data_IF_181407509611
#
_entry.id   IF_181407509611
#
_cell.length_a   1.000
_cell.length_b   1.000
_cell.length_c   1.000
_cell.angle_alpha   90.00
_cell.angle_beta   90.00
_cell.angle_gamma   90.00
#
_symmetry.space_group_name_H-M   'P 1'
#
loop_
_entity.id
_entity.type
_entity.pdbx_description
1 polymer ?
#
# COMPACT_ATOMS: atom_id res chain seq x y z
N UNK A 1 10.79 11.75 -2.56
CA UNK A 1 9.23 11.57 -2.27
C UNK A 1 8.76 9.78 -2.77
N UNK A 2 9.02 9.50 -3.82
CA UNK A 2 8.35 8.53 -3.97
C UNK A 2 9.11 7.19 -3.63
N UNK A 3 10.59 7.02 -3.57
CA UNK A 3 11.52 6.12 -2.92
C UNK A 3 10.42 6.02 -0.98
N UNK A 4 10.47 7.53 -0.57
CA UNK A 4 10.01 7.62 0.78
C UNK A 4 8.74 7.38 1.24
N UNK A 5 7.83 7.20 0.01
CA UNK A 5 5.90 6.87 0.04
C UNK A 5 6.29 5.23 0.01
N UNK A 6 6.85 4.78 -1.33
CA UNK A 6 7.45 3.39 -0.94
C UNK A 6 7.50 2.45 0.53
N UNK A 7 8.68 3.07 1.59
CA UNK A 7 8.89 3.23 2.65
C UNK A 7 7.96 3.00 3.58
N UNK A 8 7.13 4.09 3.37
CA UNK A 8 6.16 4.96 4.59
C UNK A 8 4.27 4.17 4.38
N UNK A 9 4.34 3.84 3.26
CA UNK A 9 2.59 3.47 2.86
C UNK A 9 2.05 2.51 3.87
N UNK A 10 2.87 1.88 4.60
CA UNK A 10 2.81 0.74 5.33
C UNK A 10 2.94 1.22 6.94
N UNK A 11 3.03 2.14 7.18
CA UNK A 11 3.66 2.66 8.40
C UNK A 11 2.48 2.92 9.14
N UNK A 12 1.33 2.56 9.57
CA UNK A 12 0.32 2.18 9.83
C UNK A 12 0.45 1.09 10.88
N UNK A 13 0.77 -0.28 10.58
CA UNK A 13 1.01 -1.56 10.95
C UNK A 13 1.77 -1.59 12.22
N UNK A 14 3.01 -0.26 11.92
CA UNK A 14 4.00 0.15 12.79
C UNK A 14 3.38 0.70 13.99
N UNK A 15 2.61 1.70 13.80
CA UNK A 15 1.89 2.65 14.77
C UNK A 15 1.04 1.68 15.74
N UNK A 16 0.22 0.89 14.52
CA UNK A 16 -0.77 -0.21 15.43
C UNK A 16 0.14 -0.90 16.41
N UNK A 17 0.83 -1.68 16.17
CA UNK A 17 2.15 -2.40 16.91
C UNK A 17 2.72 -2.17 18.24
N UNK A 18 2.84 -0.32 17.88
CA UNK A 18 3.06 0.20 19.20
C UNK A 18 2.36 0.43 20.04
N UNK A 19 1.43 1.26 19.71
CA UNK A 19 0.00 1.71 20.37
C UNK A 19 -0.54 0.25 20.81
N UNK A 20 -1.03 -0.31 20.16
CA UNK A 20 -1.79 -1.59 20.79
C UNK A 20 -1.17 -3.45 20.22
N UNK A 21 -0.47 -3.43 21.31
CA UNK A 21 0.29 -4.64 20.18
C UNK A 21 -0.80 -6.45 20.54
N UNK A 22 -1.24 -6.23 21.14
CA UNK A 22 -2.40 -7.63 21.28
C UNK A 22 -3.12 -7.44 20.04
N UNK A 23 -4.05 -6.10 19.86
CA UNK A 23 -4.48 -6.34 18.37
C UNK A 23 -3.58 -6.26 16.90
N UNK A 24 -2.31 -5.71 17.27
CA UNK A 24 -1.58 -6.44 16.46
C UNK A 24 -1.17 -7.95 15.83
N UNK A 25 -1.24 -8.23 16.88
CA UNK A 25 -1.57 -9.69 16.97
C UNK A 25 -2.38 -10.33 16.34
N UNK A 26 -3.66 -10.11 16.88
CA UNK A 26 -4.88 -10.43 16.56
C UNK A 26 -4.95 -10.26 14.93
N UNK A 27 -4.92 -8.94 14.78
CA UNK A 27 -5.19 -8.76 13.01
C UNK A 27 -3.96 -9.65 12.26
N UNK A 28 -2.40 -9.44 12.80
CA UNK A 28 -1.66 -10.61 12.14
C UNK A 28 -2.19 -11.97 11.72
N UNK A 29 -2.43 -12.51 13.04
CA UNK A 29 -3.38 -13.82 12.83
C UNK A 29 -4.29 -14.33 11.78
N UNK A 30 -5.52 -13.33 12.50
CA UNK A 30 -6.59 -12.96 10.78
C UNK A 30 -6.76 -12.94 9.75
N UNK A 31 -5.25 -12.08 9.58
CA UNK A 31 -4.78 -11.84 7.99
C UNK A 31 -4.08 -12.95 7.12
N UNK A 32 -3.56 -13.71 8.40
CA UNK A 32 -3.04 -14.89 7.98
C UNK A 32 -3.79 -16.22 7.78
N UNK A 33 -5.01 -16.28 7.93
CA UNK A 33 -6.16 -17.31 8.09
C UNK A 33 -7.23 -16.73 7.69
N UNK A 34 -7.72 -15.56 7.23
CA UNK A 34 -8.57 -15.11 6.17
C UNK A 34 -8.30 -14.77 4.90
N UNK A 35 -7.44 -15.69 3.66
CA UNK A 35 -6.52 -15.05 3.12
C UNK A 35 -6.81 -14.57 1.65
N UNK A 36 -8.56 -14.72 1.67
CA UNK A 36 -9.27 -14.33 0.77
C UNK A 36 -10.24 -12.68 0.70
N UNK A 37 -9.74 -12.23 2.22
CA UNK A 37 -10.41 -11.21 2.41
C UNK A 37 -9.40 -9.84 2.15
N UNK A 38 -9.78 -8.79 1.97
CA UNK A 38 -9.22 -7.85 1.64
C UNK A 38 -8.19 -7.51 2.98
N UNK A 39 -7.43 -7.07 3.55
CA UNK A 39 -6.74 -6.69 4.69
C UNK A 39 -7.22 -5.51 5.17
N UNK A 40 -7.94 -3.93 4.75
CA UNK A 40 -8.55 -3.26 4.70
C UNK A 40 -9.87 -3.72 5.90
N UNK A 41 -10.78 -5.11 5.09
CA UNK A 41 -12.11 -5.06 5.35
C UNK A 41 -11.91 -5.67 7.13
N UNK A 42 -10.29 -6.24 7.26
CA UNK A 42 -10.54 -7.53 8.38
C UNK A 42 -9.87 -6.38 9.70
N UNK A 43 -9.21 -5.43 8.93
CA UNK A 43 -8.74 -4.23 10.03
C UNK A 43 -10.23 -3.21 10.41
N UNK A 44 -11.17 -3.22 9.77
CA UNK A 44 -12.45 -2.49 9.78
C UNK A 44 -13.17 -3.03 11.07
N UNK A 45 -13.08 -4.03 10.60
CA UNK A 45 -13.96 -5.22 11.50
C UNK A 45 -13.25 -5.06 13.22
N UNK A 46 -12.08 -5.30 12.28
CA UNK A 46 -11.40 -5.49 14.04
C UNK A 46 -11.37 -4.94 15.05
N UNK A 47 -11.01 -3.38 14.26
CA UNK A 47 -10.09 -1.84 14.71
C UNK A 47 -10.94 -0.97 14.75
N UNK A 48 -12.01 -0.95 13.92
CA UNK A 48 -12.81 0.52 13.93
C UNK A 48 -12.30 1.12 12.80
N UNK A 49 -10.73 0.94 12.45
CA UNK A 49 -9.59 1.79 11.84
C UNK A 49 -8.58 0.87 10.65
N UNK A 50 -8.78 1.56 9.90
CA UNK A 50 -7.58 0.78 8.67
C UNK A 50 -6.03 1.28 9.14
N UNK A 51 -4.85 0.38 8.94
CA UNK A 51 -3.53 1.02 8.63
C UNK A 51 -3.25 2.26 7.81
N UNK A 52 -3.93 2.18 6.83
CA UNK A 52 -3.63 3.84 5.90
C UNK A 52 -4.06 5.07 6.77
N UNK A 53 -5.43 4.86 7.59
CA UNK A 53 -5.52 5.98 8.17
C UNK A 53 -4.79 6.42 9.13
N UNK A 54 -4.68 5.09 10.03
CA UNK A 54 -3.28 5.07 11.18
C UNK A 54 -2.33 6.03 10.64
N UNK A 55 -1.58 5.69 9.57
CA UNK A 55 -0.44 5.76 9.08
C UNK A 55 -0.20 6.98 8.30
N UNK A 56 -1.96 7.74 8.01
CA UNK A 56 -1.96 9.01 7.48
C UNK A 56 -2.02 9.86 8.63
N UNK A 57 -2.34 9.32 9.63
CA UNK A 57 -2.79 10.36 10.91
C UNK A 57 -1.62 10.80 11.35
N UNK A 58 -0.17 9.59 11.46
CA UNK A 58 0.98 9.74 11.82
C UNK A 58 1.98 10.78 11.22
N UNK A 59 1.94 10.44 9.89
CA UNK A 59 2.23 11.49 9.01
C UNK A 59 1.96 12.89 8.82
N UNK A 60 0.69 13.12 9.29
CA UNK A 60 0.19 14.37 9.44
C UNK A 60 1.34 14.34 10.48
N UNK A 61 1.09 13.85 11.87
CA UNK A 61 2.04 14.33 13.38
C UNK A 61 3.25 14.53 13.30
N UNK A 62 3.84 13.96 12.06
CA UNK A 62 5.11 14.35 11.62
C UNK A 62 5.22 15.27 10.62
N UNK A 63 4.68 15.91 10.63
CA UNK A 63 4.59 17.18 9.89
C UNK A 63 5.18 17.20 8.50
N UNK A 64 4.79 15.31 7.61
CA UNK A 64 4.91 14.99 6.17
C UNK A 64 4.03 15.85 5.55
N UNK A 65 5.00 16.18 4.38
CA UNK A 65 4.38 16.63 3.10
C UNK A 65 2.95 16.21 2.78
N UNK A 66 1.70 16.85 2.68
CA UNK A 66 0.85 16.63 1.80
C UNK A 66 0.58 15.59 0.66
N UNK A 67 1.70 15.63 -0.44
CA UNK A 67 1.57 14.05 -0.92
C UNK A 67 1.90 12.96 -0.87
N UNK A 68 2.83 12.91 0.67
CA UNK A 68 2.98 11.76 1.29
C UNK A 68 1.88 10.99 1.87
N UNK A 69 0.87 12.20 2.77
CA UNK A 69 -0.30 12.10 3.61
C UNK A 69 -1.33 11.10 3.03
N UNK A 70 -1.27 11.88 1.59
CA UNK A 70 -2.29 11.38 0.67
C UNK A 70 -1.85 9.80 0.12
N UNK A 71 -0.53 9.77 -0.26
CA UNK A 71 0.03 8.30 -0.86
C UNK A 71 -0.17 7.31 0.33
N UNK A 72 -0.39 8.02 1.48
CA UNK A 72 -0.45 7.01 2.44
C UNK A 72 -1.57 6.88 2.84
N UNK A 73 -2.78 7.30 2.65
CA UNK A 73 -4.05 7.69 3.18
C UNK A 73 -4.59 6.41 2.01
N UNK A 74 -4.31 6.39 0.64
CA UNK A 74 -5.35 6.35 -0.53
C UNK A 74 -4.36 5.11 -1.32
N UNK A 75 -3.49 4.66 -0.50
CA UNK A 75 -2.60 3.36 -1.44
C UNK A 75 -3.66 2.70 -1.69
N UNK A 76 -4.21 2.33 -0.88
CA UNK A 76 -5.68 1.13 -0.95
C UNK A 76 -6.81 1.44 -1.74
N UNK A 77 -7.22 2.75 -1.16
CA UNK A 77 -8.45 2.70 -2.32
C UNK A 77 -8.13 4.48 -2.22
N UNK A 78 -8.09 4.90 -3.68
CA UNK A 78 -7.93 6.16 -4.52
C UNK A 78 -9.61 7.19 -3.88
N UNK A 79 -9.19 8.30 -3.46
CA UNK A 79 -10.64 8.84 -3.07
C UNK A 79 -10.89 9.74 -4.34
N UNK A 80 -12.30 9.22 -4.40
CA UNK A 80 -12.98 9.93 -5.86
C UNK A 80 -12.93 11.58 -5.82
N UNK A 81 -13.33 12.23 -4.38
CA UNK A 81 -12.80 13.36 -4.29
C UNK A 81 -11.34 14.70 -3.88
N UNK A 82 -10.67 13.53 -4.48
CA UNK A 82 -9.75 13.95 -4.87
C UNK A 82 -8.99 13.75 -6.06
N UNK A 83 -9.93 13.46 -6.88
CA UNK A 83 -9.07 13.13 -8.74
C UNK A 83 -9.61 14.36 -9.05
N UNK A 84 -9.66 15.51 -8.46
CA UNK A 84 -9.88 17.15 -9.06
C UNK A 84 -8.24 17.83 -9.21
N UNK A 85 -7.22 16.83 -8.36
CA UNK A 85 -5.97 17.38 -7.97
C UNK A 85 -5.08 15.73 -8.43
N UNK A 86 -4.69 15.50 -9.74
CA UNK A 86 -3.53 14.57 -10.11
C UNK A 86 -2.81 14.09 -8.56
N UNK A 87 -2.86 12.69 -8.07
CA UNK A 87 -1.72 12.44 -6.87
C UNK A 87 -1.15 11.51 -7.41
N UNK A 88 -0.01 11.60 -7.91
CA UNK A 88 1.23 11.09 -9.16
C UNK A 88 1.35 9.74 -8.29
N UNK A 89 1.33 10.28 -7.04
CA UNK A 89 2.36 9.56 -5.65
C UNK A 89 1.53 8.55 -5.10
N UNK A 90 -0.14 8.74 -5.13
CA UNK A 90 -1.00 7.62 -4.68
C UNK A 90 -1.02 6.77 -5.66
N UNK A 91 -1.58 7.29 -6.48
CA UNK A 91 -1.64 6.17 -7.80
C UNK A 91 -0.69 5.40 -7.75
N UNK A 92 0.71 5.84 -7.96
CA UNK A 92 2.30 4.89 -8.27
C UNK A 92 2.25 4.15 -6.97
N UNK A 93 1.77 4.02 -6.13
CA UNK A 93 2.06 3.21 -4.82
C UNK A 93 0.49 2.70 -5.01
N UNK A 94 -0.41 2.84 -5.20
CA UNK A 94 -1.60 1.69 -5.36
C UNK A 94 -1.77 0.42 -6.39
N UNK A 95 -0.80 1.25 -7.43
CA UNK A 95 -0.86 0.49 -8.64
C UNK A 95 0.53 -0.55 -8.40
N UNK A 96 1.41 -0.16 -7.42
CA UNK A 96 2.96 -0.96 -6.79
C UNK A 96 2.22 -1.95 -5.89
N UNK A 97 1.03 -1.56 -5.29
CA UNK A 97 1.00 -2.66 -4.08
C UNK A 97 -0.43 -4.03 -4.73
N UNK A 98 -0.48 -3.13 -5.92
CA UNK A 98 -1.24 -4.49 -6.78
C UNK A 98 -0.53 -5.54 -7.14
N UNK A 99 0.74 -4.80 -7.77
CA UNK A 99 1.86 -5.75 -8.74
C UNK A 99 2.61 -6.38 -7.76
N UNK A 100 2.83 -6.17 -7.08
CA UNK A 100 3.79 -6.26 -5.65
C UNK A 100 3.71 -7.26 -5.19
N UNK A 101 3.64 -8.03 -4.42
CA UNK A 101 2.56 -9.02 -3.07
C UNK A 101 4.10 -8.70 -2.37
N UNK A 102 3.68 -7.99 -0.76
CA UNK A 102 4.75 -8.09 -0.25
C UNK A 102 4.62 -9.15 0.29
N UNK A 103 6.33 -9.49 0.10
CA UNK A 103 7.13 -10.67 1.24
C UNK A 103 7.33 -10.65 2.68
N UNK A 104 6.53 -10.66 3.27
CA UNK A 104 7.17 -10.44 4.80
C UNK A 104 5.59 -10.30 5.84
N UNK A 105 4.86 -9.63 5.24
CA UNK A 105 3.60 -9.17 5.97
C UNK A 105 2.71 -9.66 4.85
N UNK A 106 1.65 -11.13 4.95
CA UNK A 106 0.68 -11.05 4.62
C UNK A 106 -0.30 -9.90 4.09
N UNK A 107 -0.32 -9.18 3.15
CA UNK A 107 -1.44 -8.65 3.14
C UNK A 107 -2.14 -8.64 1.96
N UNK A 108 -3.79 -9.44 2.42
CA UNK A 108 -4.40 -9.32 0.72
C UNK A 108 -5.04 -8.18 0.07
N UNK A 109 -4.69 -7.71 -0.50
CA UNK A 109 -4.85 -6.40 -1.67
C UNK A 109 -5.49 -6.78 -2.99
N UNK A 110 -6.47 -6.16 -3.29
CA UNK A 110 -6.98 -6.60 -5.13
C UNK A 110 -6.20 -6.52 -5.97
N UNK A 111 -6.06 -7.64 -6.79
CA UNK A 111 -4.95 -7.36 -7.83
C UNK A 111 -5.33 -7.35 -9.45
N UNK A 112 -6.47 -6.92 -9.07
CA UNK A 112 -6.87 -5.73 -10.65
C UNK A 112 -6.47 -4.31 -10.68
N UNK A 113 -5.70 -4.47 -11.98
CA UNK A 113 -5.38 -2.64 -12.30
C UNK A 113 -6.16 -2.62 -13.47
N UNK A 114 -7.26 -1.39 -13.21
CA UNK A 114 -7.88 -1.04 -14.55
C UNK A 114 -7.09 -0.15 -15.54
N UNK A 115 -7.73 -0.10 -16.81
CA UNK A 115 -7.01 0.49 -17.78
C UNK A 115 -6.98 2.09 -17.47
N UNK A 116 -7.86 2.52 -16.78
CA UNK A 116 -7.91 3.85 -16.48
C UNK A 116 -6.89 4.25 -15.44
N UNK A 117 -6.05 3.04 -14.35
CA UNK A 117 -5.24 3.36 -13.04
C UNK A 117 -3.90 3.84 -14.21
N UNK A 118 -3.78 2.68 -15.28
CA UNK A 118 -2.44 3.17 -16.14
C UNK A 118 -2.38 4.28 -16.73
N UNK A 119 -3.51 4.36 -17.46
CA UNK A 119 -3.49 6.11 -18.44
C UNK A 119 -3.47 6.89 -17.33
N UNK A 120 -3.95 7.03 -15.72
CA UNK A 120 -3.52 7.82 -14.83
C UNK A 120 -2.29 8.45 -14.62
N UNK A 121 -1.63 7.26 -14.65
CA UNK A 121 -0.23 7.60 -14.99
C UNK A 121 0.91 7.67 -15.91
N UNK A 122 -0.05 8.36 -17.21
CA UNK A 122 0.75 8.13 -18.21
C UNK A 122 1.10 7.13 -18.98
N UNK A 123 0.79 5.84 -18.65
CA UNK A 123 1.39 4.40 -19.44
C UNK A 123 0.49 4.17 -20.26
N UNK A 124 0.16 3.99 -21.00
CA UNK A 124 -0.65 3.36 -22.28
C UNK A 124 -0.75 1.82 -21.31
N UNK A 125 -1.92 1.30 -21.60
CA UNK A 125 -2.64 -0.19 -21.52
C UNK A 125 -2.00 -1.11 -22.07
N UNK A 126 -1.61 -1.18 -23.37
CA UNK A 126 -0.74 -2.05 -24.36
C UNK A 126 0.72 -2.28 -23.45
N UNK A 127 1.20 -1.33 -22.64
CA UNK A 127 2.82 -1.47 -22.13
C UNK A 127 2.46 -2.18 -20.92
N UNK A 128 1.34 -2.00 -20.03
CA UNK A 128 1.17 -2.23 -18.77
C UNK A 128 1.51 -4.02 -17.94
N UNK A 129 1.53 -4.98 -19.24
CA UNK A 129 2.00 -6.21 -19.14
C UNK A 129 3.51 -6.28 -18.93
N UNK A 130 4.28 -5.85 -19.84
CA UNK A 130 5.59 -5.41 -19.96
C UNK A 130 5.96 -5.20 -18.47
N UNK A 131 5.66 -3.65 -18.33
CA UNK A 131 5.93 -3.26 -17.30
C UNK A 131 5.89 -3.60 -15.67
N UNK A 132 4.81 -4.53 -15.65
CA UNK A 132 4.33 -5.54 -14.54
C UNK A 132 5.22 -6.55 -14.33
N UNK A 133 6.03 -7.19 -15.47
CA UNK A 133 6.83 -7.67 -15.32
C UNK A 133 7.70 -7.91 -15.09
N UNK A 134 8.34 -6.38 -15.43
CA UNK A 134 9.66 -5.72 -14.89
C UNK A 134 9.82 -5.12 -14.37
N UNK A 135 8.86 -4.56 -13.81
CA UNK A 135 8.46 -4.84 -11.86
C UNK A 135 8.79 -5.67 -10.71
N UNK A 136 8.02 -6.39 -11.45
CA UNK A 136 8.06 -7.70 -10.15
C UNK A 136 10.07 -8.60 -10.44
N UNK A 137 10.03 -8.48 -11.66
CA UNK A 137 11.38 -9.55 -11.73
C UNK A 137 12.33 -8.21 -10.83
N UNK A 138 12.43 -7.14 -11.20
CA UNK A 138 13.00 -5.86 -10.29
C UNK A 138 13.20 -6.28 -8.39
N UNK A 139 12.04 -6.22 -8.32
CA UNK A 139 11.54 -6.61 -6.89
C UNK A 139 12.15 -7.70 -5.72
N UNK A 140 11.76 -9.00 -6.87
CA UNK A 140 12.63 -10.29 -6.90
C UNK A 140 14.12 -10.18 -6.57
N UNK A 141 14.95 -9.66 -7.52
CA UNK A 141 16.25 -9.32 -7.61
C UNK A 141 16.83 -8.35 -6.26
N UNK A 142 15.65 -7.12 -5.92
CA UNK A 142 16.09 -6.83 -4.49
C UNK A 142 15.72 -7.21 -3.69
N UNK A 143 15.10 -8.26 -3.25
CA UNK A 143 14.80 -9.02 -2.13
C UNK A 143 15.72 -10.19 -2.06
N UNK A 144 16.43 -10.44 -3.07
CA UNK A 144 17.55 -11.50 -3.16
C UNK A 144 18.96 -10.81 -1.98
N UNK A 145 19.02 -9.60 -2.94
CA UNK A 145 20.07 -8.70 -2.01
C UNK A 145 19.49 -8.82 -0.67
N UNK A 146 18.86 -8.29 -0.36
CA UNK A 146 18.17 -7.73 1.06
C UNK A 146 18.44 -9.22 1.73
N UNK A 147 18.68 -9.95 1.21
CA UNK A 147 18.49 -11.86 2.42
C UNK A 147 20.13 -11.95 2.62
N UNK A 148 20.53 -11.83 1.15
CA UNK A 148 22.45 -12.14 1.61
C UNK A 148 23.10 -10.99 2.18
N UNK A 149 22.33 -9.99 2.81
CA UNK A 149 23.40 -9.06 3.28
C UNK A 149 23.32 -9.39 5.07
#
# INVERSE_FOLDING_TARGET
LIFLAGMLHDIGYLALAYLDPQRSDDLRTRLAIETERLAIDVERELLEITHDELGAELAKQWNLPEQLVAAIRCHHVLDAQDAGETLPLAHIIHITEKLIPLNGLYEPVGREIAAEEWIALGIAPAKADEIAVQAQEQAEQAAQFAVTS
#
